data_IF_747197460046
#
_entry.id   IF_747197460046
#
_cell.length_a   1.000
_cell.length_b   1.000
_cell.length_c   1.000
_cell.angle_alpha   90.00
_cell.angle_beta   90.00
_cell.angle_gamma   90.00
#
_symmetry.space_group_name_H-M   'P 1'
#
loop_
_entity.id
_entity.type
_entity.pdbx_description
1 polymer ?
#
# COMPACT_ATOMS: atom_id res chain seq x y z
N UNK A 1 -14.99 9.08 -3.75
CA UNK A 1 -13.79 9.00 -2.30
C UNK A 1 -12.32 9.53 -3.10
N UNK A 2 -11.73 10.53 -2.80
CA UNK A 2 -10.63 10.95 -3.41
C UNK A 2 -9.76 10.56 -2.88
N UNK A 3 -8.67 10.36 -3.33
CA UNK A 3 -7.28 9.85 -3.35
C UNK A 3 -6.56 10.92 -3.14
N UNK A 4 -6.16 11.59 -1.60
CA UNK A 4 -5.42 12.33 -1.57
C UNK A 4 -3.50 11.94 -1.76
N UNK A 5 -2.86 13.02 -0.68
CA UNK A 5 -1.54 12.58 -0.35
C UNK A 5 -0.81 11.77 -0.10
N UNK A 6 0.29 10.77 -0.27
CA UNK A 6 0.28 9.84 0.45
C UNK A 6 0.75 10.29 1.91
N UNK A 7 0.36 9.33 2.88
CA UNK A 7 0.58 9.39 4.53
C UNK A 7 1.43 8.18 4.51
N UNK A 8 1.76 7.29 3.68
CA UNK A 8 2.92 5.85 4.53
C UNK A 8 3.20 4.92 3.14
N UNK A 9 3.92 4.19 3.54
CA UNK A 9 4.06 3.21 2.69
C UNK A 9 4.60 2.40 3.68
N UNK A 10 3.97 0.98 3.31
CA UNK A 10 4.60 -0.62 4.46
C UNK A 10 4.74 -1.49 2.82
N UNK A 11 5.08 -2.82 3.17
CA UNK A 11 5.82 -3.56 2.45
C UNK A 11 4.46 -3.96 1.30
N UNK A 12 3.35 -3.82 1.64
CA UNK A 12 2.20 -4.36 1.41
C UNK A 12 0.99 -3.81 0.72
N UNK A 13 1.27 -2.36 1.19
CA UNK A 13 0.40 -1.45 1.70
C UNK A 13 0.91 -0.29 1.19
N UNK A 14 0.13 0.61 0.34
CA UNK A 14 0.19 2.73 0.45
C UNK A 14 -1.03 2.96 1.49
N UNK A 15 -1.20 4.09 2.04
CA UNK A 15 -1.65 4.44 2.69
C UNK A 15 -2.08 6.31 1.46
N UNK A 16 -3.55 6.88 2.01
CA UNK A 16 -3.22 7.69 1.62
C UNK A 16 -4.66 8.74 1.91
N UNK A 17 -4.52 9.51 2.62
CA UNK A 17 -5.37 11.09 3.05
C UNK A 17 -6.43 10.65 1.79
N UNK A 18 -7.41 11.54 2.57
CA UNK A 18 -9.01 11.83 1.90
C UNK A 18 -9.27 13.34 2.73
N UNK A 19 -10.41 13.66 1.64
CA UNK A 19 -11.17 14.68 2.26
C UNK A 19 -11.78 14.54 3.37
N UNK A 20 -11.71 13.39 4.08
CA UNK A 20 -12.18 13.01 5.43
C UNK A 20 -11.40 13.11 6.41
N UNK A 21 -11.03 13.34 7.43
CA UNK A 21 -9.89 13.20 8.53
C UNK A 21 -9.94 11.78 8.94
N UNK A 22 -11.63 11.20 9.12
CA UNK A 22 -11.67 9.48 10.24
C UNK A 22 -11.36 8.77 8.66
N UNK A 23 -10.67 9.22 7.96
CA UNK A 23 -11.04 7.95 6.41
C UNK A 23 -9.62 8.07 6.23
N UNK A 24 -9.41 6.75 5.14
CA UNK A 24 -8.15 6.69 4.67
C UNK A 24 -8.47 5.70 3.17
N UNK A 25 -7.70 6.09 2.05
CA UNK A 25 -7.57 5.30 1.11
C UNK A 25 -5.74 4.16 1.64
N UNK A 26 -6.66 2.83 1.27
CA UNK A 26 -5.27 1.66 1.15
C UNK A 26 -5.76 1.21 -0.31
N UNK A 27 -4.05 0.99 -0.62
CA UNK A 27 -4.11 0.59 -1.26
C UNK A 27 -3.15 -0.70 -1.73
N UNK A 28 -3.40 -2.00 -2.03
CA UNK A 28 -2.38 -3.15 -2.38
C UNK A 28 -1.48 -3.08 -2.67
N UNK A 29 -0.23 -3.63 -2.81
CA UNK A 29 0.94 -4.23 -3.35
C UNK A 29 1.00 -4.91 -3.97
N UNK A 30 1.80 -4.83 -5.50
CA UNK A 30 2.28 -6.40 -6.19
C UNK A 30 3.53 -7.00 -5.09
N UNK A 31 3.81 -6.01 -4.43
CA UNK A 31 5.56 -6.45 -3.82
C UNK A 31 5.31 -7.51 -2.87
N UNK A 32 6.01 -8.46 -3.06
CA UNK A 32 6.64 -9.97 -2.06
C UNK A 32 7.80 -9.52 -0.98
N UNK A 33 7.63 -9.46 0.00
CA UNK A 33 8.51 -9.93 0.74
C UNK A 33 8.46 -10.69 1.64
N UNK A 34 9.46 -11.61 2.18
CA UNK A 34 9.92 -12.63 2.59
C UNK A 34 11.02 -12.59 3.84
N UNK A 35 11.21 -13.39 4.78
CA UNK A 35 12.58 -13.33 5.36
C UNK A 35 13.22 -12.14 6.03
N UNK A 36 12.34 -10.93 6.72
CA UNK A 36 12.47 -9.63 7.08
C UNK A 36 12.73 -8.92 5.83
N UNK A 37 12.49 -9.02 4.86
CA UNK A 37 12.74 -8.46 3.52
C UNK A 37 14.08 -8.85 2.97
N UNK A 38 14.48 -9.57 3.35
CA UNK A 38 16.00 -10.40 2.43
C UNK A 38 15.40 -11.08 0.90
N UNK A 39 14.63 -11.54 0.89
CA UNK A 39 13.86 -11.63 -0.29
C UNK A 39 12.96 -11.10 -0.62
N UNK A 40 12.50 -10.40 -1.68
CA UNK A 40 12.03 -9.40 -2.14
C UNK A 40 11.33 -10.00 -3.77
N UNK A 41 10.38 -9.63 -4.40
CA UNK A 41 9.42 -9.88 -5.45
C UNK A 41 8.60 -9.49 -5.93
N UNK A 42 7.51 -9.35 -6.71
CA UNK A 42 6.63 -8.78 -7.72
C UNK A 42 5.86 -9.82 -8.22
N UNK A 43 4.76 -9.93 -7.56
CA UNK A 43 3.42 -10.48 -8.73
C UNK A 43 2.62 -9.85 -9.10
N UNK A 44 2.41 -9.89 -10.73
CA UNK A 44 1.15 -9.16 -11.05
C UNK A 44 -0.01 -9.01 -10.69
N UNK A 45 -0.78 -8.45 -10.34
CA UNK A 45 -2.28 -8.90 -9.53
C UNK A 45 -2.59 -9.47 -8.25
N UNK A 46 -1.09 -9.50 -7.59
CA UNK A 46 -1.46 -9.51 -6.10
C UNK A 46 -2.35 -8.72 -5.17
N UNK A 47 -2.06 -7.50 -5.51
CA UNK A 47 -2.42 -6.27 -5.09
C UNK A 47 -3.97 -6.00 -5.57
N UNK A 48 -4.51 -6.77 -6.21
CA UNK A 48 -5.75 -6.55 -7.19
C UNK A 48 -7.17 -7.56 -6.26
#
# INVERSE_FOLDING_TARGET
MNKGALLYEGKGKKLFLTDDENLLVSEFKDDLTAFNAEKRGNEAGKGA
#
